data_IF_025326530536
#
_entry.id   IF_025326530536
#
_cell.length_a   1.000
_cell.length_b   1.000
_cell.length_c   1.000
_cell.angle_alpha   90.00
_cell.angle_beta   90.00
_cell.angle_gamma   90.00
#
_symmetry.space_group_name_H-M   'P 1'
#
loop_
_entity.id
_entity.type
_entity.pdbx_description
1 polymer ?
#
# COMPACT_ATOMS: atom_id res chain seq x y z
N UNK A 1 -13.50 32.98 -35.70
CA UNK A 1 -13.60 33.74 -34.35
C UNK A 1 -14.75 32.44 -33.74
N UNK A 2 -16.28 31.94 -34.37
CA UNK A 2 -17.05 31.31 -33.92
C UNK A 2 -16.56 29.94 -33.47
N UNK A 3 -15.63 29.11 -34.26
CA UNK A 3 -15.20 27.82 -34.39
C UNK A 3 -14.27 28.12 -32.80
N UNK A 4 -13.46 28.85 -32.78
CA UNK A 4 -12.23 29.29 -31.68
C UNK A 4 -12.71 28.77 -30.30
N UNK A 5 -14.41 29.88 -30.21
CA UNK A 5 -14.77 30.59 -29.13
C UNK A 5 -15.79 28.92 -28.22
N UNK A 6 -16.03 28.34 -29.89
CA UNK A 6 -16.74 27.28 -28.88
C UNK A 6 -16.10 26.00 -28.70
N UNK A 7 -14.89 26.14 -29.42
CA UNK A 7 -13.59 24.71 -28.89
C UNK A 7 -13.23 24.90 -27.71
N UNK A 8 -12.85 27.06 -27.05
CA UNK A 8 -12.56 26.74 -25.91
C UNK A 8 -13.82 27.18 -24.46
N UNK A 9 -14.80 27.01 -25.02
CA UNK A 9 -16.04 26.69 -24.06
C UNK A 9 -16.11 25.08 -23.60
N UNK A 10 -15.73 24.21 -24.79
CA UNK A 10 -15.79 22.46 -24.52
C UNK A 10 -14.69 21.97 -23.89
N UNK A 11 -13.78 22.93 -24.29
CA UNK A 11 -12.43 22.93 -23.54
C UNK A 11 -12.48 23.56 -21.82
N UNK A 12 -12.95 24.12 -21.67
CA UNK A 12 -13.28 24.57 -20.48
C UNK A 12 -14.24 23.91 -19.82
N UNK A 13 -15.32 23.08 -20.43
CA UNK A 13 -16.09 22.28 -20.10
C UNK A 13 -15.79 20.94 -19.39
N UNK A 14 -14.58 20.89 -20.01
CA UNK A 14 -14.44 18.88 -20.12
C UNK A 14 -13.01 19.02 -18.85
N UNK A 15 -12.39 20.29 -18.63
CA UNK A 15 -11.46 20.45 -17.24
C UNK A 15 -11.67 19.87 -15.99
N UNK A 16 -12.77 19.87 -15.16
CA UNK A 16 -13.37 20.04 -14.18
C UNK A 16 -13.50 18.24 -14.09
N UNK A 17 -13.90 17.22 -15.72
CA UNK A 17 -13.84 15.46 -15.09
C UNK A 17 -12.27 14.89 -15.26
N UNK A 18 -11.33 16.10 -15.86
CA UNK A 18 -9.98 15.14 -16.01
C UNK A 18 -9.89 15.55 -14.61
N UNK A 19 -9.87 16.36 -14.01
CA UNK A 19 -9.50 16.29 -12.30
C UNK A 19 -9.79 15.35 -11.77
N UNK A 20 -11.00 15.14 -11.85
CA UNK A 20 -11.58 13.69 -10.98
C UNK A 20 -10.99 12.62 -11.46
N UNK A 21 -10.56 12.19 -13.03
CA UNK A 21 -10.01 11.32 -13.66
C UNK A 21 -8.77 11.07 -13.27
N UNK A 22 -8.08 12.09 -12.41
CA UNK A 22 -6.40 11.61 -12.29
C UNK A 22 -6.68 11.47 -11.15
N UNK A 23 -7.41 12.39 -9.78
CA UNK A 23 -7.50 11.91 -8.74
C UNK A 23 -7.79 10.41 -8.65
N UNK A 24 -8.81 9.51 -9.19
CA UNK A 24 -8.83 8.60 -9.35
C UNK A 24 -8.09 7.65 -9.75
N UNK A 25 -6.95 7.53 -10.95
CA UNK A 25 -6.09 7.64 -11.19
C UNK A 25 -5.02 7.57 -10.54
N UNK A 26 -4.42 8.37 -9.41
CA UNK A 26 -3.55 8.86 -8.24
C UNK A 26 -3.82 7.28 -7.27
N UNK A 27 -5.27 7.52 -6.64
CA UNK A 27 -5.22 5.88 -5.71
C UNK A 27 -5.21 4.98 -6.37
N UNK A 28 -5.30 4.84 -7.32
CA UNK A 28 -5.64 3.34 -7.95
C UNK A 28 -4.21 2.96 -8.16
N UNK A 29 -3.05 3.47 -8.80
CA UNK A 29 -1.72 4.09 -8.33
C UNK A 29 -0.68 3.18 -7.60
N UNK A 30 -1.37 4.34 -6.33
CA UNK A 30 -1.23 4.10 -5.04
C UNK A 30 -0.97 2.72 -4.61
N UNK A 31 -2.28 2.65 -4.62
CA UNK A 31 -3.29 1.09 -4.33
C UNK A 31 -2.03 -0.57 -4.87
N UNK A 32 -1.79 -0.29 -6.40
CA UNK A 32 -1.15 -1.31 -6.78
C UNK A 32 0.00 -1.30 -6.56
N UNK A 33 0.88 0.21 -6.75
CA UNK A 33 2.28 0.03 -6.22
C UNK A 33 2.38 -0.29 -4.91
N UNK A 34 1.60 -0.58 -3.51
CA UNK A 34 1.64 -0.82 -2.29
C UNK A 34 1.95 -2.58 -2.63
N UNK A 35 0.97 -3.02 -3.30
CA UNK A 35 0.17 -4.08 -3.45
C UNK A 35 1.43 -4.92 -3.67
N UNK A 36 2.11 -4.52 -5.05
CA UNK A 36 2.75 -5.00 -5.86
C UNK A 36 4.40 -5.28 -5.09
N UNK A 37 4.98 -3.87 -4.58
CA UNK A 37 5.74 -3.97 -3.19
C UNK A 37 5.36 -5.06 -2.51
N UNK A 38 4.45 -5.23 -1.52
CA UNK A 38 4.18 -6.19 -1.22
C UNK A 38 4.27 -7.38 -1.76
N UNK A 39 3.47 -7.99 -2.62
CA UNK A 39 3.82 -9.19 -3.32
C UNK A 39 5.45 -9.79 -3.68
N UNK A 40 5.86 -8.76 -4.31
CA UNK A 40 7.71 -8.75 -4.35
C UNK A 40 8.24 -9.33 -3.20
N UNK A 41 7.77 -8.41 -1.72
CA UNK A 41 8.29 -9.02 -0.38
C UNK A 41 7.89 -10.13 -0.13
N UNK A 42 6.95 -10.76 -0.46
CA UNK A 42 6.24 -12.26 -0.60
C UNK A 42 7.08 -13.19 -1.44
N UNK A 43 7.47 -13.01 -2.48
CA UNK A 43 8.07 -13.63 -3.79
C UNK A 43 9.52 -13.76 -3.25
N UNK A 44 10.18 -12.47 -2.41
CA UNK A 44 11.54 -12.67 -1.90
C UNK A 44 11.60 -13.71 -0.88
N UNK A 45 10.51 -13.58 0.27
CA UNK A 45 10.75 -14.16 1.01
C UNK A 45 11.10 -15.95 0.68
N UNK A 46 9.73 -16.69 -0.29
CA UNK A 46 9.47 -17.36 -0.90
C UNK A 46 11.01 -18.17 -1.42
N UNK A 47 11.61 -17.32 -2.23
CA UNK A 47 12.52 -17.42 -3.12
C UNK A 47 14.01 -17.82 -2.54
N UNK A 48 14.10 -16.80 -1.33
CA UNK A 48 15.51 -17.11 -0.53
C UNK A 48 15.25 -17.67 1.01
N UNK A 49 13.97 -17.84 1.25
CA UNK A 49 14.01 -18.50 2.33
C UNK A 49 13.70 -18.23 3.83
N UNK A 50 14.05 -16.81 3.47
CA UNK A 50 14.00 -15.37 4.98
C UNK A 50 13.01 -14.84 4.86
N UNK A 51 13.23 -14.63 5.93
CA UNK A 51 11.69 -13.26 6.44
C UNK A 51 12.45 -12.11 5.52
N UNK A 52 10.93 -11.11 5.04
CA UNK A 52 11.00 -10.40 4.40
C UNK A 52 9.54 -9.27 4.89
N UNK A 53 10.13 -7.84 4.98
CA UNK A 53 9.21 -7.19 5.73
C UNK A 53 9.09 -5.84 4.91
N UNK A 54 7.82 -5.43 4.69
CA UNK A 54 7.45 -4.02 4.09
C UNK A 54 6.85 -2.92 5.74
N UNK A 55 7.67 -2.19 5.84
CA UNK A 55 7.42 -1.26 6.43
C UNK A 55 7.12 0.14 6.48
N UNK A 56 6.59 1.08 7.52
CA UNK A 56 6.76 2.56 6.99
C UNK A 56 7.92 2.88 7.12
N UNK A 57 8.47 4.11 6.24
CA UNK A 57 9.46 4.63 6.33
C UNK A 57 10.26 5.46 8.19
N UNK A 58 9.13 6.24 8.14
CA UNK A 58 9.67 6.69 9.26
C UNK A 58 7.98 7.13 9.89
N UNK A 59 7.90 7.06 11.70
CA UNK A 59 7.00 7.94 12.13
C UNK A 59 5.99 6.71 12.50
N UNK A 60 5.90 5.43 12.11
CA UNK A 60 5.20 4.23 11.77
C UNK A 60 4.09 4.73 10.78
N UNK A 61 4.00 5.66 10.31
CA UNK A 61 2.56 6.17 9.51
C UNK A 61 3.07 5.38 7.75
N UNK A 62 1.97 4.97 7.46
CA UNK A 62 2.33 4.44 5.95
C UNK A 62 2.42 5.76 4.57
N UNK A 63 1.51 6.91 5.21
CA UNK A 63 1.91 8.34 4.56
C UNK A 63 3.03 8.44 3.87
N UNK A 64 3.65 8.50 4.86
CA UNK A 64 5.12 9.36 4.76
C UNK A 64 5.82 8.36 3.71
N UNK A 65 5.29 7.21 3.24
CA UNK A 65 6.31 6.36 3.00
C UNK A 65 6.66 4.98 3.08
N UNK A 66 7.21 3.71 2.64
CA UNK A 66 7.34 2.48 2.85
C UNK A 66 8.46 1.67 2.19
N UNK A 67 8.78 0.80 3.18
CA UNK A 67 10.35 0.28 2.39
C UNK A 67 10.01 -1.42 2.50
N UNK A 68 10.69 -2.07 1.51
CA UNK A 68 10.49 -3.63 1.60
C UNK A 68 12.34 -3.74 2.03
N UNK A 69 12.59 -4.47 2.89
CA UNK A 69 13.51 -5.07 3.43
C UNK A 69 13.60 -6.63 3.62
N UNK A 70 15.11 -7.07 3.88
CA UNK A 70 15.06 -8.27 4.65
C UNK A 70 14.48 -8.47 6.28
N UNK A 71 13.97 -9.12 6.49
CA UNK A 71 14.10 -9.00 7.97
C UNK A 71 15.08 -10.17 9.01
N UNK A 72 16.10 -9.31 9.26
CA UNK A 72 17.12 -9.98 9.72
C UNK A 72 16.66 -10.60 11.37
N UNK A 73 16.87 -11.86 11.91
CA UNK A 73 16.64 -12.38 13.26
C UNK A 73 17.55 -11.62 14.10
N UNK A 74 16.81 -10.73 15.49
CA UNK A 74 18.14 -10.10 16.20
C UNK A 74 18.89 -11.16 16.76
N UNK A 75 20.19 -11.16 17.35
CA UNK A 75 20.97 -11.79 18.04
C UNK A 75 21.71 -13.32 16.63
N UNK A 76 21.76 -13.47 15.78
CA UNK A 76 21.86 -14.45 14.60
C UNK A 76 22.63 -13.16 14.03
N UNK A 77 24.17 -13.16 13.78
CA UNK A 77 25.21 -12.79 12.47
C UNK A 77 25.05 -13.64 11.41
N UNK A 78 24.26 -13.65 10.92
CA UNK A 78 24.10 -14.93 9.85
C UNK A 78 24.36 -13.69 8.90
N UNK A 79 26.04 -14.33 8.12
CA UNK A 79 27.03 -13.19 7.48
C UNK A 79 26.25 -12.60 5.89
N UNK A 80 25.21 -13.74 5.47
CA UNK A 80 24.79 -12.97 4.42
C UNK A 80 23.35 -11.92 5.00
N UNK A 81 22.71 -11.92 6.25
CA UNK A 81 21.65 -11.15 6.41
C UNK A 81 21.71 -9.66 7.08
N UNK A 82 22.38 -8.97 5.37
CA UNK A 82 21.78 -7.44 5.42
C UNK A 82 21.15 -7.12 5.06
N UNK A 83 20.72 -5.99 6.09
CA UNK A 83 19.49 -5.11 6.15
C UNK A 83 19.43 -3.99 5.26
N UNK A 84 19.36 -4.51 3.90
CA UNK A 84 19.17 -3.64 2.56
C UNK A 84 18.33 -3.19 2.30
N UNK A 85 17.51 -2.00 2.09
CA UNK A 85 16.17 -1.91 1.36
C UNK A 85 16.76 -2.23 -0.33
N UNK A 86 15.55 -3.04 -0.58
CA UNK A 86 15.30 -3.24 -2.07
C UNK A 86 14.36 -2.40 -2.95
N UNK A 87 13.16 -2.35 -2.12
CA UNK A 87 12.50 -1.08 -2.93
C UNK A 87 12.04 0.17 -1.76
N UNK A 88 11.51 0.97 -1.96
CA UNK A 88 10.65 2.06 -1.25
C UNK A 88 10.14 2.51 -2.01
N UNK A 89 9.34 3.32 -1.60
CA UNK A 89 8.26 4.33 -1.81
C UNK A 89 8.25 5.65 -0.86
N UNK A 90 8.50 7.05 -1.43
CA UNK A 90 8.18 7.71 -0.22
C UNK A 90 6.80 8.28 -0.01
N UNK A 91 6.50 9.70 0.20
CA UNK A 91 5.20 10.13 0.64
C UNK A 91 4.05 10.26 -0.46
N UNK A 92 3.39 9.73 -0.14
CA UNK A 92 2.35 9.51 -1.08
C UNK A 92 1.05 10.50 -1.73
N UNK A 93 0.96 12.13 -0.35
CA UNK A 93 0.49 13.10 -1.06
C UNK A 93 0.15 12.95 -2.39
N UNK A 94 -1.05 13.23 -2.82
CA UNK A 94 -2.43 13.67 -2.07
C UNK A 94 -3.36 12.47 -1.65
N UNK A 95 -2.88 11.75 -1.90
CA UNK A 95 -3.24 10.29 -1.60
C UNK A 95 -2.69 9.69 0.24
N UNK A 96 -3.81 9.41 0.99
CA UNK A 96 -3.35 9.10 2.47
C UNK A 96 -4.25 7.96 2.88
N UNK A 97 -3.85 6.99 3.64
CA UNK A 97 -4.26 5.86 4.52
C UNK A 97 -4.89 6.57 5.26
N UNK A 98 -6.42 6.41 5.30
CA UNK A 98 -7.63 6.50 6.34
C UNK A 98 -7.60 5.99 7.70
N UNK A 99 -7.71 7.22 8.39
CA UNK A 99 -7.18 6.18 9.90
C UNK A 99 -5.55 6.12 10.53
N UNK A 100 -5.06 7.01 9.90
CA UNK A 100 -3.27 7.29 10.05
C UNK A 100 -2.82 6.07 9.38
N UNK A 101 -3.65 4.63 8.62
CA UNK A 101 -3.07 3.31 8.52
C UNK A 101 -2.59 2.53 9.25
N UNK A 102 -3.04 2.92 10.65
CA UNK A 102 -2.78 2.17 12.12
C UNK A 102 -3.21 0.86 12.04
N UNK A 103 -3.28 0.08 11.14
CA UNK A 103 -3.65 -1.30 10.42
C UNK A 103 -1.88 -2.35 10.32
N UNK A 104 -1.92 -3.26 10.77
CA UNK A 104 -0.63 -4.22 10.91
C UNK A 104 0.48 -3.56 11.69
N UNK A 105 0.29 -3.12 13.15
CA UNK A 105 0.95 -2.79 13.82
C UNK A 105 0.95 -4.63 14.82
N UNK A 106 2.14 -4.76 15.27
CA UNK A 106 2.70 -6.00 16.01
C UNK A 106 2.03 -5.81 17.29
N UNK A 107 1.45 -6.56 17.95
CA UNK A 107 0.71 -5.90 19.17
C UNK A 107 1.40 -6.70 20.43
N UNK A 108 3.26 -6.57 20.37
CA UNK A 108 3.58 -6.85 21.04
C UNK A 108 4.89 -6.12 20.57
N UNK A 109 5.47 -5.73 19.79
CA UNK A 109 6.50 -4.86 19.81
C UNK A 109 5.98 -3.40 19.27
N UNK A 110 4.51 -3.05 18.61
CA UNK A 110 4.21 -1.70 18.48
C UNK A 110 4.91 -1.20 16.95
N UNK A 111 5.30 -2.07 16.56
CA UNK A 111 6.18 -1.85 15.32
C UNK A 111 4.80 -2.27 14.22
N UNK A 112 4.76 -1.15 13.07
CA UNK A 112 4.18 -0.95 12.03
C UNK A 112 4.77 -2.01 10.69
N UNK A 113 4.07 -3.06 10.35
CA UNK A 113 4.52 -3.31 9.13
C UNK A 113 4.29 -5.00 8.75
N UNK A 114 4.36 -5.62 7.55
CA UNK A 114 3.60 -6.94 7.17
C UNK A 114 5.10 -7.48 7.06
N UNK A 115 4.97 -8.70 8.13
CA UNK A 115 6.49 -9.24 7.56
C UNK A 115 5.70 -10.77 6.37
N UNK A 116 6.36 -11.22 5.68
CA UNK A 116 6.33 -12.47 5.29
C UNK A 116 7.87 -13.52 5.44
N UNK A 117 6.65 -14.74 6.16
CA UNK A 117 7.65 -16.10 6.60
C UNK A 117 8.47 -16.40 4.99
N UNK A 118 9.15 -17.42 5.11
CA UNK A 118 9.83 -18.43 3.98
C UNK A 118 8.74 -19.26 3.50
N UNK A 119 7.44 -19.38 4.07
CA UNK A 119 6.69 -20.16 3.30
C UNK A 119 5.48 -18.74 2.70
N UNK A 120 5.86 -17.83 2.54
CA UNK A 120 5.06 -16.72 2.08
C UNK A 120 4.12 -16.23 2.21
N UNK A 121 3.61 -16.74 4.03
CA UNK A 121 2.44 -16.45 5.20
C UNK A 121 2.91 -15.03 5.48
N UNK A 122 1.87 -13.63 5.14
CA UNK A 122 1.55 -12.83 6.42
C UNK A 122 1.44 -12.67 7.74
N UNK A 123 2.67 -12.92 8.65
CA UNK A 123 2.81 -13.04 9.97
C UNK A 123 3.15 -12.28 10.40
N UNK A 124 3.16 -11.88 12.48
CA UNK A 124 3.70 -10.54 13.06
C UNK A 124 5.07 -11.79 13.51
N UNK A 125 5.86 -10.83 14.15
CA UNK A 125 7.14 -11.63 14.82
C UNK A 125 6.56 -12.47 15.64
N UNK A 126 5.49 -12.65 16.39
CA UNK A 126 4.89 -14.18 16.78
C UNK A 126 4.42 -15.12 16.53
N UNK A 127 4.55 -15.08 15.13
CA UNK A 127 3.58 -16.08 14.32
C UNK A 127 2.14 -15.88 13.60
N UNK A 128 1.28 -15.10 14.54
CA UNK A 128 0.29 -15.09 14.26
C UNK A 128 -0.26 -14.65 12.76
N UNK A 129 -1.23 -14.74 12.12
CA UNK A 129 -1.86 -14.69 10.87
C UNK A 129 -1.83 -13.34 10.69
N UNK A 130 -1.58 -12.74 9.53
CA UNK A 130 -1.78 -10.87 9.99
C UNK A 130 -3.03 -11.02 8.17
N UNK A 131 -3.97 -10.71 8.87
CA UNK A 131 -5.24 -11.03 8.28
C UNK A 131 -6.00 -9.13 8.53
N UNK A 132 -5.76 -8.27 7.46
CA UNK A 132 -6.38 -6.67 7.85
C UNK A 132 -6.18 -5.99 6.54
N UNK A 133 -7.07 -4.81 6.47
CA UNK A 133 -7.39 -3.69 5.42
C UNK A 133 -6.92 -2.47 6.03
N UNK A 134 -6.41 -1.92 4.88
CA UNK A 134 -5.41 -0.77 4.95
C UNK A 134 -6.88 0.18 3.56
N UNK A 135 -7.32 1.12 3.88
CA UNK A 135 -7.59 2.06 3.42
C UNK A 135 -7.34 3.14 2.93
N UNK A 136 -6.98 3.78 1.29
CA UNK A 136 -6.89 4.67 1.13
C UNK A 136 -7.45 5.96 0.73
N UNK A 137 -7.35 7.31 0.56
CA UNK A 137 -8.61 8.11 0.55
C UNK A 137 -7.55 9.51 -0.38
N UNK A 138 -8.37 10.49 -0.66
CA UNK A 138 -7.64 11.63 -1.24
C UNK A 138 -7.93 12.89 -0.84
N UNK A 139 -7.46 13.87 -0.66
CA UNK A 139 -7.24 15.26 -0.01
C UNK A 139 -8.68 15.82 -0.72
N UNK A 140 -8.48 15.77 -1.94
CA UNK A 140 -9.03 16.40 -2.85
C UNK A 140 -10.12 16.01 -3.14
N UNK A 141 -10.87 14.68 -3.14
CA UNK A 141 -11.47 14.15 -3.72
C UNK A 141 -12.18 13.05 -2.36
N UNK A 142 -12.52 13.51 -1.56
CA UNK A 142 -12.92 12.76 -0.18
C UNK A 142 -13.83 11.46 -0.08
N UNK A 143 -14.57 11.09 -1.48
CA UNK A 143 -15.73 10.48 -1.85
C UNK A 143 -15.15 9.13 -2.29
N UNK A 144 -13.93 9.52 -3.05
CA UNK A 144 -12.55 8.67 -3.79
C UNK A 144 -12.24 7.27 -2.54
N UNK A 145 -12.06 6.26 -2.55
CA UNK A 145 -11.52 5.40 -1.82
C UNK A 145 -11.32 3.90 -2.34
N UNK A 146 -10.06 3.34 -1.76
CA UNK A 146 -9.85 1.93 -2.18
C UNK A 146 -9.57 1.45 -0.82
N UNK A 147 -10.01 0.46 -0.91
CA UNK A 147 -9.52 -0.93 0.21
C UNK A 147 -8.49 -1.84 -0.63
N UNK A 148 -7.71 -2.15 0.20
CA UNK A 148 -6.39 -2.92 -0.18
C UNK A 148 -6.25 -4.31 1.37
N UNK A 149 -7.02 -5.08 0.55
CA UNK A 149 -7.51 -6.39 1.71
C UNK A 149 -6.40 -7.51 1.78
N UNK A 150 -5.45 -7.66 2.72
CA UNK A 150 -4.74 -8.65 3.12
C UNK A 150 -5.12 -9.73 3.69
N UNK A 151 -5.93 -10.76 3.22
CA UNK A 151 -6.09 -12.30 3.41
C UNK A 151 -5.29 -13.48 4.59
N UNK A 152 -5.75 -14.22 4.93
CA UNK A 152 -4.55 -14.84 6.28
C UNK A 152 -4.10 -15.42 5.42
N UNK A 153 -4.36 -15.77 4.16
CA UNK A 153 -2.75 -16.38 3.26
C UNK A 153 -1.84 -15.58 2.51
N UNK A 154 -1.88 -14.50 2.85
CA UNK A 154 -1.00 -13.23 2.45
C UNK A 154 -1.66 -12.43 0.96
N UNK A 155 -2.81 -12.83 0.23
CA UNK A 155 -3.28 -12.49 -1.25
C UNK A 155 -3.55 -11.78 -0.47
N UNK A 156 -3.27 -10.22 -1.50
CA UNK A 156 -3.61 -8.95 -1.64
C UNK A 156 -5.37 -9.06 -2.38
N UNK A 157 -6.27 -7.85 -2.25
CA UNK A 157 -7.05 -7.82 -3.34
C UNK A 157 -6.85 -6.18 -3.24
N UNK A 158 -7.63 -5.38 -4.20
CA UNK A 158 -7.86 -3.86 -3.94
C UNK A 158 -9.91 -4.23 -4.44
N UNK A 159 -10.45 -3.26 -3.49
CA UNK A 159 -11.79 -3.32 -4.05
C UNK A 159 -11.76 -1.51 -3.97
N UNK A 160 -13.12 -1.00 -4.72
CA UNK A 160 -13.76 0.17 -4.77
C UNK A 160 -15.44 -0.09 -3.81
N UNK A 161 -15.32 0.37 -2.75
CA UNK A 161 -16.54 0.32 -2.10
C UNK A 161 -17.92 0.64 -2.94
N UNK A 162 -17.52 1.80 -3.49
CA UNK A 162 -18.75 2.25 -4.47
C UNK A 162 -19.05 1.82 -5.89
N UNK A 163 -18.24 0.78 -6.47
CA UNK A 163 -18.04 0.18 -7.63
C UNK A 163 -18.53 -1.67 -7.10
N UNK A 164 -18.03 -1.63 -6.06
CA UNK A 164 -18.23 -3.21 -5.77
C UNK A 164 -17.92 -3.59 -3.91
N UNK A 165 -18.99 -3.00 -3.66
CA UNK A 165 -19.56 -3.20 -1.61
C UNK A 165 -19.32 -4.66 -1.75
N UNK A 166 -19.65 -5.38 -2.23
CA UNK A 166 -19.88 -7.22 -1.86
C UNK A 166 -17.93 -7.77 -2.00
N UNK A 167 -17.03 -7.65 -2.77
CA UNK A 167 -16.32 -7.64 -2.87
C UNK A 167 -14.94 -6.68 -1.79
N UNK A 168 -15.71 -5.57 -1.02
CA UNK A 168 -14.58 -5.48 0.16
C UNK A 168 -15.40 -5.61 1.00
N UNK A 169 -16.27 -6.71 1.63
CA UNK A 169 -16.90 -7.36 2.88
C UNK A 169 -15.93 -8.33 3.33
#
# INVERSE_FOLDING_TARGET
>A
MAVVLITAILAAGAMPMLYEQVAVRQIDSVARRFIAHAQFARGQALALGVSVQIAPLQGNLWDEGWLVSIQCPKGKLLVDCVDRPWLSQGVIAPVYFKGGGRQFIDPHLGNRGIAFNAAGAAKTAHGGFVANRLILGHERHPQLERQLILGRGGRWRICDPRKDAKSCS
#
